data_IF_855125272129
#
_entry.id   IF_855125272129
#
_cell.length_a   1.000
_cell.length_b   1.000
_cell.length_c   1.000
_cell.angle_alpha   90.00
_cell.angle_beta   90.00
_cell.angle_gamma   90.00
#
_symmetry.space_group_name_H-M   'P 1'
#
loop_
_entity.id
_entity.type
_entity.pdbx_description
1 polymer ?
#
# COMPACT_ATOMS: atom_id res chain seq x y z
N UNK A 1 -13.71 25.02 11.52
CA UNK A 1 -14.06 25.99 10.06
C UNK A 1 -12.68 26.06 9.76
N UNK A 2 -12.61 27.22 8.70
CA UNK A 2 -11.65 28.15 8.55
C UNK A 2 -11.31 28.92 9.38
N UNK A 3 -12.89 29.89 9.81
CA UNK A 3 -12.44 31.00 10.91
C UNK A 3 -11.69 30.00 12.16
N UNK A 4 -11.89 28.79 12.85
CA UNK A 4 -10.78 28.42 13.76
C UNK A 4 -9.22 27.64 13.58
N UNK A 5 -8.84 27.54 11.78
CA UNK A 5 -7.67 27.45 11.19
C UNK A 5 -7.15 29.00 10.98
N UNK A 6 -7.70 30.02 11.25
CA UNK A 6 -7.41 31.19 11.06
C UNK A 6 -6.79 31.34 12.78
N UNK A 7 -7.59 31.37 13.29
CA UNK A 7 -7.22 31.84 15.08
C UNK A 7 -5.98 30.85 15.34
N UNK A 8 -5.79 29.52 14.90
CA UNK A 8 -4.66 28.80 15.50
C UNK A 8 -3.59 29.30 14.75
N UNK A 9 -3.85 29.90 13.14
CA UNK A 9 -2.08 30.53 12.56
C UNK A 9 -1.93 31.66 13.30
N UNK A 10 -2.68 32.70 13.81
CA UNK A 10 -2.21 33.75 14.46
C UNK A 10 -2.17 33.52 15.88
N UNK A 11 -2.43 33.14 16.28
CA UNK A 11 -2.17 32.48 17.89
C UNK A 11 -0.94 31.70 18.29
N UNK A 12 0.00 31.26 17.11
CA UNK A 12 0.68 30.42 17.15
C UNK A 12 2.11 30.90 16.35
N UNK A 13 1.93 31.81 15.75
CA UNK A 13 2.84 32.73 14.81
C UNK A 13 4.13 33.10 16.02
N UNK A 14 5.29 32.78 15.38
CA UNK A 14 6.29 33.48 16.45
C UNK A 14 6.52 32.48 17.76
N UNK A 15 5.47 31.00 17.61
CA UNK A 15 6.11 30.10 18.57
C UNK A 15 6.32 28.69 17.85
N UNK A 16 4.99 28.26 16.87
CA UNK A 16 5.06 27.36 16.67
C UNK A 16 5.11 27.35 14.66
N UNK A 17 4.89 28.40 14.44
CA UNK A 17 4.83 28.73 12.96
C UNK A 17 5.69 29.94 12.32
N UNK A 18 6.57 30.17 11.73
CA UNK A 18 6.89 31.34 11.10
C UNK A 18 5.98 32.42 10.92
N UNK A 19 6.34 33.98 11.47
CA UNK A 19 5.27 34.72 11.46
C UNK A 19 4.59 34.98 10.19
N UNK A 20 5.80 35.15 8.91
CA UNK A 20 5.45 35.57 7.51
C UNK A 20 4.80 34.38 6.72
N UNK A 21 4.63 33.15 7.29
CA UNK A 21 4.26 31.91 6.72
C UNK A 21 2.91 31.85 7.33
N UNK A 22 2.82 31.84 8.72
CA UNK A 22 1.08 32.04 9.18
C UNK A 22 0.24 33.62 8.95
N UNK A 23 1.05 34.72 8.80
CA UNK A 23 0.04 35.38 7.86
C UNK A 23 -0.06 35.37 6.56
N UNK A 24 0.89 34.84 5.78
CA UNK A 24 0.45 34.45 4.64
C UNK A 24 -0.65 33.20 4.64
N UNK A 25 -0.76 32.03 5.20
CA UNK A 25 -1.92 31.10 5.14
C UNK A 25 -3.10 31.65 5.68
N UNK A 26 -3.07 32.46 7.09
CA UNK A 26 -4.52 32.89 6.99
C UNK A 26 -5.07 34.12 6.36
N UNK A 27 -3.99 34.61 5.16
CA UNK A 27 -4.81 35.58 4.20
C UNK A 27 -5.37 34.48 3.36
N UNK A 28 -4.77 33.59 2.33
CA UNK A 28 -4.95 32.31 1.79
C UNK A 28 -5.84 31.11 2.49
N UNK A 29 -6.56 31.41 3.98
CA UNK A 29 -7.18 30.36 4.11
C UNK A 29 -8.17 30.04 3.39
N UNK A 30 -8.76 30.52 2.75
CA UNK A 30 -9.52 30.19 2.12
C UNK A 30 -9.64 29.65 0.56
N UNK A 31 -8.78 29.84 -0.10
CA UNK A 31 -7.89 29.08 -1.11
C UNK A 31 -7.37 27.91 -0.88
N UNK A 32 -6.61 27.74 0.61
CA UNK A 32 -6.20 26.18 0.88
C UNK A 32 -7.05 25.68 1.17
N UNK A 33 -8.23 25.77 1.92
CA UNK A 33 -9.38 25.56 2.26
C UNK A 33 -10.18 24.60 1.06
N UNK A 34 -10.26 25.59 0.02
CA UNK A 34 -10.75 25.41 -1.43
C UNK A 34 -10.10 24.01 -1.91
N UNK A 35 -8.82 24.25 -1.89
CA UNK A 35 -8.05 23.16 -2.57
C UNK A 35 -7.74 21.85 -1.85
N UNK A 36 -8.30 21.67 -0.60
CA UNK A 36 -8.37 20.76 0.24
C UNK A 36 -9.86 19.92 0.13
N UNK A 37 -10.93 20.50 -0.63
CA UNK A 37 -11.85 19.60 -0.76
C UNK A 37 -11.32 18.28 -1.59
N UNK A 38 -11.48 17.37 -1.30
CA UNK A 38 -11.49 15.71 -1.10
C UNK A 38 -11.61 15.64 -2.70
N UNK A 39 -13.12 16.05 -3.26
CA UNK A 39 -13.98 16.30 -4.20
C UNK A 39 -13.17 16.18 -4.90
N UNK A 40 -12.26 17.44 -5.11
CA UNK A 40 -11.73 18.10 -6.51
C UNK A 40 -9.77 18.22 -6.26
N UNK A 41 -9.63 17.49 -5.25
CA UNK A 41 -8.05 17.20 -5.27
C UNK A 41 -7.24 16.51 -6.48
N UNK A 42 -8.22 15.64 -6.70
CA UNK A 42 -7.58 14.62 -7.81
C UNK A 42 -7.49 15.35 -8.89
N UNK A 43 -8.90 15.71 -9.31
CA UNK A 43 -8.85 17.13 -10.76
C UNK A 43 -7.42 18.24 -10.45
N UNK A 44 -7.40 18.67 -9.56
CA UNK A 44 -6.51 19.48 -9.64
C UNK A 44 -5.12 19.21 -9.56
N UNK A 45 -4.98 17.87 -9.15
CA UNK A 45 -3.80 16.84 -9.21
C UNK A 45 -3.19 16.45 -11.13
N UNK A 46 -4.48 16.10 -11.29
CA UNK A 46 -4.05 16.04 -13.09
C UNK A 46 -4.36 17.35 -13.71
N UNK A 47 -4.92 18.39 -13.29
CA UNK A 47 -4.72 19.61 -14.10
C UNK A 47 -3.47 20.23 -13.90
N UNK A 48 -2.27 19.50 -12.84
CA UNK A 48 -1.20 20.37 -12.31
C UNK A 48 -0.06 20.18 -12.71
N UNK A 49 -0.52 18.48 -13.79
CA UNK A 49 0.99 17.88 -14.08
C UNK A 49 1.74 18.70 -15.33
N UNK A 50 2.93 18.08 -15.12
CA UNK A 50 3.68 19.24 -15.75
C UNK A 50 3.85 19.10 -17.60
N UNK A 51 3.65 19.98 -18.33
CA UNK A 51 3.63 19.75 -19.88
C UNK A 51 5.30 19.27 -20.73
N UNK A 52 5.49 18.20 -21.10
CA UNK A 52 4.56 17.73 -21.67
C UNK A 52 4.08 16.19 -20.85
N UNK A 53 2.72 15.89 -20.64
CA UNK A 53 2.09 14.81 -20.26
C UNK A 53 2.87 13.87 -20.56
N UNK A 54 3.04 12.83 -19.29
CA UNK A 54 3.90 11.62 -19.74
C UNK A 54 2.64 10.61 -19.56
N UNK A 55 2.75 9.80 -21.25
CA UNK A 55 1.58 8.86 -21.32
C UNK A 55 2.55 7.21 -20.78
N UNK A 56 2.49 6.60 -20.08
CA UNK A 56 3.06 5.11 -19.76
C UNK A 56 2.64 4.11 -20.43
N UNK A 57 3.44 3.36 -21.06
CA UNK A 57 3.07 1.85 -21.94
C UNK A 57 3.17 0.81 -20.62
N UNK A 58 3.19 -0.43 -21.30
CA UNK A 58 3.18 -1.55 -20.67
C UNK A 58 4.64 -1.28 -19.73
N UNK A 59 5.34 -1.36 -20.44
CA UNK A 59 6.80 -1.19 -19.71
C UNK A 59 6.88 0.08 -18.71
N UNK A 60 6.36 1.29 -18.79
CA UNK A 60 6.49 2.14 -18.31
C UNK A 60 5.45 2.07 -16.81
N UNK A 61 4.57 1.68 -16.91
CA UNK A 61 3.57 1.41 -16.25
C UNK A 61 4.52 0.18 -14.90
N UNK A 62 5.37 -0.88 -15.43
CA UNK A 62 6.00 -1.79 -14.82
C UNK A 62 6.91 -0.77 -14.06
N UNK A 63 7.26 -0.25 -14.68
CA UNK A 63 8.53 0.45 -13.98
C UNK A 63 7.89 1.38 -13.09
N UNK A 64 6.75 2.32 -13.39
CA UNK A 64 5.87 2.62 -12.15
C UNK A 64 5.89 2.19 -10.91
N UNK A 65 5.38 0.62 -11.00
CA UNK A 65 4.95 -0.49 -9.74
C UNK A 65 6.55 -0.55 -9.10
N UNK A 66 7.40 -0.99 -9.83
CA UNK A 66 8.85 -1.32 -9.43
C UNK A 66 8.87 -0.09 -8.41
N UNK A 67 9.06 1.21 -9.06
CA UNK A 67 9.23 2.16 -8.29
C UNK A 67 8.16 2.29 -6.84
N UNK A 68 6.79 1.77 -6.50
CA UNK A 68 6.12 2.24 -5.83
C UNK A 68 6.77 0.54 -4.49
N UNK A 69 7.31 -0.20 -4.99
CA UNK A 69 7.84 -1.34 -4.31
C UNK A 69 9.01 -0.83 -3.67
N UNK A 70 9.84 0.15 -4.27
CA UNK A 70 10.34 0.54 -3.81
C UNK A 70 10.89 1.41 -2.80
N UNK A 71 9.92 2.36 -3.18
CA UNK A 71 9.28 3.63 -2.12
C UNK A 71 8.64 2.42 -0.75
N UNK A 72 8.12 1.77 -0.90
CA UNK A 72 7.34 0.87 -0.05
C UNK A 72 8.91 0.36 1.08
N UNK A 73 9.77 0.10 0.41
CA UNK A 73 11.26 -0.67 1.06
C UNK A 73 11.32 0.47 2.10
N UNK A 74 11.69 1.50 1.56
CA UNK A 74 12.31 2.60 2.43
C UNK A 74 11.39 2.69 3.46
N UNK A 75 10.10 2.13 3.72
CA UNK A 75 9.51 2.18 5.57
C UNK A 75 10.98 1.76 6.51
N UNK A 76 11.04 0.63 5.99
CA UNK A 76 12.07 0.02 6.96
C UNK A 76 12.71 -1.42 6.64
N UNK A 77 14.04 -1.24 6.49
CA UNK A 77 15.13 -2.17 6.29
C UNK A 77 14.38 -4.09 5.92
N UNK A 78 13.99 -3.95 6.91
CA UNK A 78 12.90 -5.13 7.02
C UNK A 78 11.98 -5.49 5.95
N UNK A 79 11.43 -4.53 5.34
CA UNK A 79 10.68 -4.43 4.19
C UNK A 79 11.27 -4.17 3.03
N UNK A 80 12.58 -3.98 2.76
CA UNK A 80 13.23 -3.74 1.46
C UNK A 80 13.21 -5.67 0.91
N UNK A 81 12.96 -4.92 -0.33
CA UNK A 81 13.13 -6.49 -1.11
C UNK A 81 11.77 -7.13 -1.21
N UNK A 82 10.81 -7.00 0.02
CA UNK A 82 9.95 -7.95 -0.13
C UNK A 82 8.85 -7.69 -1.29
N UNK A 83 8.24 -6.82 -1.48
CA UNK A 83 7.60 -6.49 -2.67
C UNK A 83 7.92 -7.20 -3.65
N UNK A 84 9.01 -7.07 -4.37
CA UNK A 84 9.52 -7.83 -5.33
C UNK A 84 9.70 -9.38 -5.08
N UNK A 85 10.48 -9.52 -4.11
CA UNK A 85 10.46 -11.23 -4.03
C UNK A 85 8.91 -11.80 -3.87
N UNK A 86 8.09 -11.01 -3.49
CA UNK A 86 6.53 -11.73 -3.85
C UNK A 86 6.46 -11.78 -4.74
N UNK A 87 6.40 -10.36 -5.81
CA UNK A 87 6.02 -10.52 -7.31
C UNK A 87 6.30 -11.22 -7.98
N UNK A 88 7.95 -11.58 -7.98
CA UNK A 88 8.95 -12.74 -8.65
C UNK A 88 8.16 -14.19 -8.68
N UNK A 89 8.22 -14.52 -7.07
CA UNK A 89 7.26 -15.76 -7.01
C UNK A 89 5.84 -15.97 -6.77
N UNK A 90 5.09 -14.80 -6.94
CA UNK A 90 3.71 -14.71 -7.41
C UNK A 90 4.01 -15.01 -8.93
N UNK A 91 4.49 -14.39 -9.97
CA UNK A 91 4.60 -14.43 -11.24
C UNK A 91 5.12 -15.97 -11.40
N UNK A 92 6.33 -16.45 -10.84
CA UNK A 92 6.72 -18.44 -11.20
C UNK A 92 5.40 -18.73 -11.09
N UNK A 93 4.44 -18.58 -10.21
CA UNK A 93 3.37 -19.24 -9.58
C UNK A 93 2.28 -19.59 -10.90
N UNK A 94 2.11 -18.21 -11.30
CA UNK A 94 1.33 -18.28 -11.94
C UNK A 94 0.98 -18.60 -13.54
N UNK A 95 2.42 -19.15 -13.96
CA UNK A 95 2.56 -19.06 -14.77
C UNK A 95 2.69 -20.52 -14.81
N UNK A 96 3.50 -21.47 -14.00
CA UNK A 96 3.17 -22.97 -13.49
C UNK A 96 1.79 -23.25 -13.38
N UNK A 97 1.01 -22.66 -13.10
CA UNK A 97 -0.72 -22.86 -13.01
C UNK A 97 -1.35 -22.58 -14.23
N UNK A 98 -0.12 -22.15 -15.24
CA UNK A 98 -1.17 -22.10 -16.85
C UNK A 98 -1.88 -20.53 -16.46
N UNK A 99 -2.00 -19.75 -15.64
CA UNK A 99 -2.74 -18.39 -15.56
C UNK A 99 -2.09 -17.99 -17.08
N UNK A 100 -3.67 -16.86 -17.71
CA UNK A 100 -3.19 -16.24 -18.84
C UNK A 100 -2.40 -14.89 -18.72
N UNK A 101 -1.58 -14.97 -19.27
CA UNK A 101 -0.99 -13.67 -19.46
C UNK A 101 -0.52 -12.58 -18.94
N UNK A 102 -2.25 -11.78 -19.20
CA UNK A 102 -2.52 -10.28 -19.00
C UNK A 102 -3.15 -10.60 -17.56
N UNK A 103 -3.39 -11.68 -16.73
CA UNK A 103 -3.58 -12.07 -15.39
C UNK A 103 -1.94 -12.45 -14.53
N UNK A 104 -1.39 -12.46 -14.98
CA UNK A 104 0.11 -12.87 -14.92
C UNK A 104 0.92 -11.43 -14.58
N UNK A 105 0.60 -10.87 -15.29
CA UNK A 105 0.76 -9.25 -15.31
C UNK A 105 -0.06 -8.60 -14.82
N UNK A 106 -1.19 -8.47 -14.75
CA UNK A 106 -2.26 -7.45 -13.36
C UNK A 106 -1.34 -8.33 -11.87
N UNK A 107 -1.04 -10.00 -11.36
CA UNK A 107 -0.82 -10.14 -10.59
C UNK A 107 0.53 -9.87 -10.42
N UNK A 108 1.41 -9.42 -10.81
CA UNK A 108 2.86 -8.72 -10.34
C UNK A 108 3.14 -8.12 -10.20
N UNK A 109 1.67 -6.77 -10.92
CA UNK A 109 2.00 -5.48 -10.29
C UNK A 109 1.04 -4.96 -9.31
N UNK A 110 0.09 -6.18 -9.09
CA UNK A 110 -0.43 -6.36 -7.50
C UNK A 110 0.49 -6.84 -6.63
N UNK A 111 1.27 -7.64 -6.90
CA UNK A 111 2.18 -7.70 -5.36
C UNK A 111 2.87 -6.92 -5.56
N UNK A 112 3.67 -5.89 -6.36
CA UNK A 112 4.81 -4.63 -6.01
C UNK A 112 3.84 -3.93 -5.65
N UNK A 113 2.53 -3.67 -5.91
CA UNK A 113 1.06 -2.20 -4.95
C UNK A 113 1.23 -3.35 -3.82
N UNK A 114 1.00 -3.94 -3.45
CA UNK A 114 0.17 -4.76 -2.22
C UNK A 114 0.68 -4.19 -1.13
N UNK A 115 2.38 -4.08 -0.96
CA UNK A 115 2.14 -2.91 0.56
C UNK A 115 2.36 -1.37 0.88
N UNK A 116 1.63 -0.65 -0.45
CA UNK A 116 1.84 0.96 -0.76
C UNK A 116 1.19 1.42 0.58
N UNK A 117 -0.19 1.02 0.72
CA UNK A 117 -0.71 1.21 2.42
C UNK A 117 0.21 1.15 3.60
N UNK A 118 0.92 0.50 3.47
CA UNK A 118 1.92 0.83 4.43
C UNK A 118 2.59 1.70 4.90
N UNK A 119 2.87 3.08 3.52
CA UNK A 119 3.23 4.44 4.23
C UNK A 119 2.28 5.22 5.44
N UNK A 120 0.81 4.63 4.96
CA UNK A 120 0.17 5.21 6.14
C UNK A 120 0.05 4.82 7.36
N UNK A 121 0.97 4.20 7.97
CA UNK A 121 1.02 3.35 9.05
C UNK A 121 2.69 3.80 9.54
N UNK A 122 2.47 4.01 10.89
CA UNK A 122 3.86 5.01 11.26
C UNK A 122 4.93 3.41 11.65
N UNK A 123 6.30 4.19 10.73
CA UNK A 123 7.51 3.05 11.31
C UNK A 123 7.47 2.62 12.33
N UNK A 124 7.22 3.29 13.86
CA UNK A 124 7.65 2.77 14.63
C UNK A 124 6.23 1.50 15.12
N UNK A 125 5.15 1.29 14.77
CA UNK A 125 4.51 -0.35 14.94
C UNK A 125 5.08 -0.70 13.99
N UNK A 126 6.16 -0.46 12.53
CA UNK A 126 6.31 -1.86 11.88
C UNK A 126 7.64 -2.38 12.05
N UNK A 127 8.57 -1.51 13.01
CA UNK A 127 9.38 -1.69 13.90
C UNK A 127 9.78 -2.23 15.56
N UNK A 128 8.65 -2.34 15.49
CA UNK A 128 8.39 -2.97 17.05
C UNK A 128 8.98 -4.42 17.15
N UNK A 129 9.90 -4.27 18.22
CA UNK A 129 10.69 -5.64 18.70
C UNK A 129 9.68 -6.58 19.38
N UNK A 130 8.94 -6.19 19.89
CA UNK A 130 7.63 -6.94 20.85
C UNK A 130 6.18 -7.15 19.79
N UNK A 131 5.17 -7.47 20.90
CA UNK A 131 3.95 -7.58 20.61
C UNK A 131 3.32 -6.28 19.93
N UNK A 132 2.25 -6.49 18.93
CA UNK A 132 1.60 -4.94 18.93
C UNK A 132 0.46 -5.27 19.67
N UNK A 133 -0.08 -3.97 20.11
CA UNK A 133 -0.92 -3.89 20.73
C UNK A 133 -2.44 -3.76 19.99
N UNK A 134 -3.72 -4.06 20.71
CA UNK A 134 -5.02 -4.08 19.50
C UNK A 134 -5.04 -2.84 18.64
N UNK A 135 -4.78 -1.20 19.26
CA UNK A 135 -4.92 -0.04 18.65
C UNK A 135 -3.52 -0.64 17.30
N UNK A 136 -2.63 -0.44 17.64
CA UNK A 136 -1.79 -1.25 16.55
C UNK A 136 -2.18 -1.77 15.64
N UNK A 137 -2.74 -3.21 15.89
CA UNK A 137 -2.95 -4.20 14.96
C UNK A 137 -4.39 -3.76 14.07
N UNK A 138 -5.20 -2.88 14.52
CA UNK A 138 -5.71 -2.63 13.53
C UNK A 138 -5.81 -1.01 12.92
N UNK A 139 -4.17 -0.58 13.14
CA UNK A 139 -3.65 0.61 12.03
C UNK A 139 -3.18 -0.42 11.07
N UNK A 140 -2.34 -1.63 11.15
CA UNK A 140 -1.53 -2.44 10.57
C UNK A 140 -2.50 -3.17 9.21
N UNK A 141 -4.09 -3.73 9.94
CA UNK A 141 -5.00 -4.32 8.93
C UNK A 141 -5.67 -2.60 8.22
N UNK A 142 -5.48 -1.66 8.05
CA UNK A 142 -5.92 -0.84 7.36
C UNK A 142 -4.89 -0.99 5.80
N UNK A 143 -3.75 -1.25 6.23
CA UNK A 143 -2.90 -0.89 4.92
C UNK A 143 -3.47 -1.67 3.75
N UNK A 144 -3.60 -2.53 3.57
CA UNK A 144 -4.12 -3.05 2.23
C UNK A 144 -5.59 -2.32 1.50
N UNK A 145 -6.00 -1.84 2.72
CA UNK A 145 -7.14 -0.89 2.44
C UNK A 145 -6.76 0.49 1.91
N UNK A 146 -5.81 0.77 2.32
CA UNK A 146 -5.33 2.38 2.04
C UNK A 146 -4.72 2.02 0.68
N UNK A 147 -3.82 0.64 0.14
CA UNK A 147 -3.43 0.29 -1.57
C UNK A 147 -4.45 0.46 -2.36
N UNK A 148 -5.78 -0.31 -1.93
CA UNK A 148 -7.08 -0.26 -2.85
C UNK A 148 -7.47 1.15 -2.98
N UNK A 149 -7.48 2.08 -1.96
CA UNK A 149 -8.30 3.59 -2.67
C UNK A 149 -7.08 4.12 -2.97
N UNK A 150 -5.51 3.66 -2.87
CA UNK A 150 -4.82 5.01 -3.99
C UNK A 150 -5.07 4.11 -5.21
N UNK A 151 -5.18 3.12 -5.77
CA UNK A 151 -5.45 3.18 -7.26
C UNK A 151 -7.05 3.05 -7.73
N UNK A 152 -8.04 3.02 -6.48
CA UNK A 152 -9.41 3.33 -6.90
C UNK A 152 -9.67 4.51 -7.76
N UNK A 153 -8.84 5.82 -7.63
CA UNK A 153 -9.71 6.51 -8.47
C UNK A 153 -9.06 6.69 -10.22
N UNK A 154 -8.17 5.61 -9.98
CA UNK A 154 -8.08 5.44 -11.91
C UNK A 154 -8.19 4.38 -12.58
N UNK A 155 -9.23 4.18 -13.55
CA UNK A 155 -10.23 3.30 -13.99
C UNK A 155 -9.04 2.14 -14.42
N UNK A 156 -8.34 2.24 -14.94
CA UNK A 156 -6.93 1.48 -15.37
C UNK A 156 -6.19 0.72 -14.44
N UNK A 157 -5.74 1.07 -13.51
CA UNK A 157 -5.42 0.74 -12.29
C UNK A 157 -6.12 0.15 -11.17
N UNK A 158 -7.78 0.25 -11.25
CA UNK A 158 -8.52 -0.28 -10.42
C UNK A 158 -8.46 -1.78 -10.14
N UNK A 159 -8.01 -2.40 -10.96
CA UNK A 159 -7.96 -3.69 -11.08
C UNK A 159 -6.80 -4.54 -9.87
N UNK A 160 -5.92 -3.89 -10.57
CA UNK A 160 -4.48 -3.94 -9.66
C UNK A 160 -5.02 -3.56 -8.04
N UNK A 161 -5.15 -2.48 -8.04
CA UNK A 161 -5.91 -2.22 -6.25
C UNK A 161 -6.88 -3.16 -5.57
N UNK A 162 -7.60 -3.56 -6.46
CA UNK A 162 -8.60 -4.26 -5.73
C UNK A 162 -7.48 -5.90 -5.43
N UNK A 163 -6.30 -6.42 -6.18
CA UNK A 163 -6.18 -7.66 -6.09
C UNK A 163 -4.93 -7.21 -5.10
N UNK A 164 -4.55 -6.35 -4.97
CA UNK A 164 -3.52 -5.70 -4.35
C UNK A 164 -3.95 -6.00 -2.32
N UNK A 165 -4.82 -5.13 -2.40
CA UNK A 165 -5.77 -4.63 -1.05
C UNK A 165 -6.13 -6.46 -0.80
N UNK A 166 -6.18 -7.14 -1.80
CA UNK A 166 -6.47 -9.00 -0.90
C UNK A 166 -5.91 -9.64 -0.73
N UNK A 167 -4.18 -9.12 -0.24
CA UNK A 167 -2.87 -10.33 -0.27
C UNK A 167 -2.73 -10.65 1.25
N UNK A 168 -3.89 -10.23 2.34
CA UNK A 168 -3.97 -10.59 3.02
C UNK A 168 -5.55 -11.32 3.88
N UNK A 169 -6.09 -11.69 2.85
CA UNK A 169 -7.27 -12.75 2.57
C UNK A 169 -7.24 -13.61 3.15
N UNK A 170 -8.24 -14.96 3.37
CA UNK A 170 -7.69 -16.24 3.82
C UNK A 170 -9.08 -16.43 3.41
N UNK A 171 -8.96 -18.20 3.13
CA UNK A 171 -9.91 -18.74 2.39
C UNK A 171 -11.43 -19.35 3.53
N UNK A 172 -10.81 -18.86 4.61
CA UNK A 172 -11.27 -19.35 6.07
C UNK A 172 -12.36 -17.72 6.32
N UNK A 173 -11.93 -16.72 5.73
CA UNK A 173 -12.11 -15.45 5.53
C UNK A 173 -11.78 -14.99 7.27
N UNK A 174 -10.42 -15.46 7.88
CA UNK A 174 -10.10 -15.29 8.98
C UNK A 174 -8.99 -13.93 8.65
N UNK A 175 -9.02 -13.44 7.21
CA UNK A 175 -8.26 -12.45 6.46
C UNK A 175 -8.67 -11.35 7.12
N UNK A 176 -7.46 -10.17 6.20
CA UNK A 176 -8.36 -9.04 6.34
C UNK A 176 -7.89 -8.07 4.96
N UNK A 177 -8.21 -6.96 4.63
CA UNK A 177 -9.67 -6.21 5.56
C UNK A 177 -10.94 -6.36 5.72
N UNK A 178 -11.42 -7.35 4.58
CA UNK A 178 -12.66 -7.50 4.16
C UNK A 178 -13.27 -8.58 5.18
N UNK A 179 -12.16 -9.53 4.98
CA UNK A 179 -12.43 -11.18 5.66
C UNK A 179 -13.60 -11.75 4.46
N UNK A 180 -13.23 -11.62 3.15
CA UNK A 180 -13.83 -12.46 2.22
C UNK A 180 -13.47 -14.19 2.50
N UNK A 181 -14.31 -14.25 1.73
CA UNK A 181 -14.86 -16.21 2.19
C UNK A 181 -14.23 -16.97 0.86
N UNK A 182 -13.84 -17.85 0.69
CA UNK A 182 -13.76 -18.97 -0.38
C UNK A 182 -13.85 -18.97 -2.10
N UNK A 183 -15.07 -19.14 -2.28
CA UNK A 183 -15.28 -19.29 -3.72
C UNK A 183 -15.14 -17.47 -4.15
N UNK A 184 -14.79 -16.14 -3.63
CA UNK A 184 -15.25 -15.34 -3.63
C UNK A 184 -13.70 -14.73 -4.50
N UNK A 185 -12.99 -15.67 -3.57
CA UNK A 185 -10.89 -15.18 -4.06
C UNK A 185 -10.53 -16.05 -4.74
N UNK A 186 -10.28 -15.43 -6.44
CA UNK A 186 -10.20 -16.08 -7.61
C UNK A 186 -8.84 -16.67 -6.84
N UNK A 187 -8.05 -17.27 -8.17
CA UNK A 187 -6.70 -17.89 -8.49
C UNK A 187 -5.45 -16.87 -8.12
N UNK A 188 -5.69 -15.80 -9.02
CA UNK A 188 -4.86 -14.69 -8.64
C UNK A 188 -4.82 -14.14 -7.14
N UNK A 189 -5.67 -13.70 -6.57
CA UNK A 189 -5.40 -13.53 -4.79
C UNK A 189 -4.81 -14.86 -4.21
N UNK A 190 -5.41 -15.88 -4.67
CA UNK A 190 -4.77 -16.90 -3.59
C UNK A 190 -3.30 -16.57 -3.76
N UNK A 191 -2.96 -16.92 -5.15
CA UNK A 191 -1.22 -16.76 -5.81
C UNK A 191 -0.60 -15.71 -4.78
N UNK A 192 -1.23 -14.92 -4.75
CA UNK A 192 -0.45 -13.12 -4.68
C UNK A 192 -0.67 -13.51 -2.56
N UNK A 193 -1.88 -13.91 -2.05
CA UNK A 193 -1.30 -14.02 -0.50
C UNK A 193 -0.49 -15.47 -0.10
N UNK A 194 -0.71 -16.55 -0.61
CA UNK A 194 0.35 -17.62 -0.44
C UNK A 194 1.92 -17.11 -0.83
N UNK A 195 2.09 -16.45 -1.63
CA UNK A 195 3.65 -15.97 -2.24
C UNK A 195 4.00 -14.72 -1.00
N UNK A 196 3.00 -14.03 -0.72
CA UNK A 196 3.61 -12.81 0.02
C UNK A 196 3.60 -13.53 1.82
N UNK A 197 2.63 -14.63 2.07
CA UNK A 197 3.04 -15.60 3.43
C UNK A 197 4.68 -16.09 3.04
N UNK A 198 4.58 -16.73 2.28
CA UNK A 198 6.21 -17.92 2.24
C UNK A 198 7.35 -16.60 2.20
N UNK A 199 7.29 -15.21 1.45
CA UNK A 199 7.96 -14.97 1.57
C UNK A 199 7.97 -13.88 2.39
N UNK A 200 7.51 -13.55 3.35
CA UNK A 200 7.44 -12.68 4.82
C UNK A 200 7.67 -13.97 5.75
N UNK A 201 7.59 -14.93 5.88
CA UNK A 201 8.26 -16.31 6.46
C UNK A 201 9.90 -16.67 6.04
N UNK A 202 10.17 -16.24 5.02
CA UNK A 202 11.60 -16.42 4.64
C UNK A 202 12.39 -15.49 4.81
N UNK A 203 11.65 -14.08 5.09
CA UNK A 203 12.29 -13.12 6.06
C UNK A 203 12.51 -12.72 6.84
N UNK A 204 13.77 -12.38 8.18
CA UNK A 204 14.29 -11.94 9.09
C UNK A 204 12.46 -10.68 9.51
N UNK A 205 12.81 -10.46 10.82
CA UNK A 205 11.54 -9.87 11.37
C UNK A 205 12.12 -9.02 12.71
N UNK A 206 12.27 -8.17 13.10
CA UNK A 206 12.25 -7.44 14.32
C UNK A 206 12.17 -8.13 15.81
N UNK A 207 10.92 -9.46 14.93
CA UNK A 207 10.70 -10.23 16.68
C UNK A 207 11.16 -11.18 16.23
N UNK A 208 11.41 -11.97 15.07
CA UNK A 208 11.90 -13.70 14.58
C UNK A 208 12.71 -13.62 13.55
N UNK A 209 13.73 -14.93 13.50
CA UNK A 209 14.87 -15.18 12.49
C UNK A 209 13.80 -15.50 11.20
N UNK A 210 13.94 -15.50 10.32
CA UNK A 210 13.64 -15.84 8.53
C UNK A 210 13.95 -17.79 9.15
N UNK A 211 12.40 -18.06 8.49
CA UNK A 211 11.87 -19.67 8.62
C UNK A 211 13.03 -20.47 7.50
N UNK A 212 13.37 -21.46 7.76
CA UNK A 212 14.38 -22.09 6.23
C UNK A 212 12.86 -22.61 5.71
N UNK A 213 13.45 -23.29 4.25
CA UNK A 213 12.33 -23.40 3.16
C UNK A 213 11.38 -24.52 3.55
N UNK A 214 11.88 -25.51 3.40
CA UNK A 214 10.73 -26.50 4.01
C UNK A 214 10.00 -26.23 5.52
N UNK A 215 10.39 -25.69 6.01
CA UNK A 215 9.87 -25.11 7.42
C UNK A 215 8.47 -23.97 7.13
N UNK A 216 9.29 -23.46 6.36
CA UNK A 216 7.74 -21.89 5.50
C UNK A 216 6.83 -22.82 4.74
N UNK A 217 7.60 -23.70 3.89
CA UNK A 217 6.79 -24.60 3.39
C UNK A 217 5.50 -25.50 3.99
N UNK A 218 6.01 -26.29 4.76
CA UNK A 218 5.22 -27.03 5.79
C UNK A 218 3.90 -26.11 6.49
N UNK A 219 4.47 -24.98 6.97
CA UNK A 219 3.29 -23.88 7.39
C UNK A 219 2.65 -23.54 6.66
N UNK A 220 2.92 -22.85 5.38
CA UNK A 220 1.80 -22.39 4.42
C UNK A 220 1.14 -23.71 3.87
N UNK A 221 1.33 -24.87 3.82
CA UNK A 221 0.15 -26.20 3.95
C UNK A 221 -0.16 -26.22 5.17
N UNK A 222 -0.07 -25.66 6.09
CA UNK A 222 -1.40 -25.57 7.54
C UNK A 222 -1.89 -24.14 7.10
N UNK A 223 -1.87 -23.23 6.73
CA UNK A 223 -2.89 -22.11 6.47
C UNK A 223 -3.92 -21.70 5.49
N UNK A 224 -3.82 -23.36 4.21
CA UNK A 224 -4.83 -23.32 3.64
C UNK A 224 -5.78 -24.31 3.55
#
# INVERSE_FOLDING_TARGET
>A
GPDDARAVLERRAGTAYDPRLAALGARHLGDVCAALDETRMWEHALESEPFPHVRLDGEGIDAGFAAFAALTGLKSPWLREHSTAVADLAEAAAWRLGLPAETVALLRRGALAADLGRVGVSNAIWEKPGPLGFGEWERVRLHPHFTERAFAQSQALAPVGVLAGSHHERLDGSGYHRGVRGPTLDTATRVLAAADCYTAMRSPRPHRPALEPAAAEAELRCQV
#
